data_IF_112853409102
#
_entry.id   IF_112853409102
#
_cell.length_a   1.000
_cell.length_b   1.000
_cell.length_c   1.000
_cell.angle_alpha   90.00
_cell.angle_beta   90.00
_cell.angle_gamma   90.00
#
_symmetry.space_group_name_H-M   'P 1'
#
loop_
_entity.id
_entity.type
_entity.pdbx_description
1 polymer ?
#
# COMPACT_ATOMS: atom_id res chain seq x y z
N UNK A 1 31.49 -6.95 0.11
CA UNK A 1 30.06 -7.75 0.43
C UNK A 1 29.04 -6.56 0.19
N UNK A 2 28.33 -6.60 -0.92
CA UNK A 2 27.17 -6.11 -1.30
C UNK A 2 26.42 -5.53 -0.01
N UNK A 3 25.51 -4.86 0.43
CA UNK A 3 24.63 -5.27 1.69
C UNK A 3 23.13 -4.81 -0.05
N UNK A 4 22.58 -5.70 0.31
CA UNK A 4 21.68 -5.46 -0.84
C UNK A 4 20.14 -4.90 -0.19
N UNK A 5 19.99 -3.53 -0.93
CA UNK A 5 18.91 -2.42 -0.64
C UNK A 5 17.50 -3.31 -1.14
N UNK A 6 16.73 -3.34 0.58
CA UNK A 6 15.48 -4.17 -0.41
C UNK A 6 14.82 -2.94 -0.56
N UNK A 7 13.48 -3.04 -1.45
CA UNK A 7 12.53 -2.03 -1.68
C UNK A 7 11.71 -2.02 -0.59
N UNK A 8 11.61 -1.20 -0.15
CA UNK A 8 10.48 -0.66 0.68
C UNK A 8 9.55 -0.58 0.50
N UNK A 9 8.32 -1.28 0.94
CA UNK A 9 7.13 -1.05 0.43
C UNK A 9 6.04 -0.36 1.86
N UNK A 10 5.15 0.94 1.77
CA UNK A 10 4.54 0.94 2.73
C UNK A 10 3.08 0.76 2.08
N UNK A 11 2.01 0.26 2.84
CA UNK A 11 0.99 -0.23 2.52
C UNK A 11 -0.31 0.87 2.82
N UNK A 12 -1.38 0.92 2.28
CA UNK A 12 -2.48 2.09 3.20
C UNK A 12 -3.22 1.34 3.07
N UNK A 13 -4.18 0.81 4.20
CA UNK A 13 -5.34 -0.09 3.70
C UNK A 13 -5.50 0.15 5.25
N UNK A 14 -7.05 0.59 5.45
CA UNK A 14 -7.45 0.39 6.71
C UNK A 14 -8.32 -1.39 7.49
N UNK A 15 -8.28 -2.09 5.96
CA UNK A 15 -8.11 -3.53 6.44
C UNK A 15 -6.97 -4.40 6.90
N UNK A 16 -7.15 -4.73 8.32
CA UNK A 16 -5.71 -5.15 8.86
C UNK A 16 -5.54 -6.80 8.30
N UNK A 17 -6.46 -7.75 8.19
CA UNK A 17 -6.68 -8.47 7.41
C UNK A 17 -5.66 -8.56 6.03
N UNK A 18 -6.15 -7.43 5.82
CA UNK A 18 -5.33 -7.24 3.85
C UNK A 18 -4.18 -7.07 4.30
N UNK A 19 -4.34 -5.89 5.32
CA UNK A 19 -2.11 -5.57 5.88
C UNK A 19 -1.52 -7.28 5.83
N UNK A 20 -2.04 -7.88 6.95
CA UNK A 20 -1.03 -9.01 7.17
C UNK A 20 -1.00 -10.08 5.96
N UNK A 21 -1.90 -10.11 5.51
CA UNK A 21 -2.08 -11.04 3.97
C UNK A 21 -0.73 -10.25 3.31
N UNK A 22 -0.49 -9.05 3.10
CA UNK A 22 0.27 -8.44 1.78
C UNK A 22 1.30 -8.61 2.76
N UNK A 23 1.73 -8.00 3.90
CA UNK A 23 2.72 -8.65 4.54
C UNK A 23 3.42 -9.77 4.95
N UNK A 24 2.83 -10.79 4.60
CA UNK A 24 3.14 -11.91 4.65
C UNK A 24 3.92 -12.41 3.51
N UNK A 25 3.37 -11.89 2.37
CA UNK A 25 3.72 -12.19 0.87
C UNK A 25 4.63 -11.33 0.76
N UNK A 26 5.07 -9.90 0.92
CA UNK A 26 6.21 -9.47 0.86
C UNK A 26 7.48 -9.84 0.96
N UNK A 27 7.53 -10.13 2.38
CA UNK A 27 8.63 -10.44 3.44
C UNK A 27 9.28 -11.21 3.12
N UNK A 28 8.13 -12.42 2.20
CA UNK A 28 8.58 -13.41 2.10
C UNK A 28 9.96 -13.08 0.68
N UNK A 29 9.69 -12.33 -0.66
CA UNK A 29 10.42 -12.26 -1.13
C UNK A 29 12.14 -11.80 -0.29
N UNK A 30 13.30 -12.21 -1.31
CA UNK A 30 14.32 -11.49 -0.60
C UNK A 30 14.85 -10.08 -1.11
N UNK A 31 14.21 -9.66 -2.22
CA UNK A 31 14.04 -8.08 -2.40
C UNK A 31 13.37 -7.12 -2.01
N UNK A 32 12.43 -7.33 -1.24
CA UNK A 32 11.43 -6.60 -0.92
C UNK A 32 11.13 -6.80 0.94
N UNK A 33 10.30 -5.73 1.17
CA UNK A 33 9.96 -5.58 3.08
C UNK A 33 8.77 -4.49 2.72
N UNK A 34 7.93 -5.01 3.50
CA UNK A 34 7.08 -4.33 4.16
C UNK A 34 7.39 -3.52 5.14
N UNK A 35 7.43 -2.20 5.26
CA UNK A 35 8.31 -1.79 6.37
C UNK A 35 7.44 -0.94 6.70
N UNK A 36 6.17 -0.70 6.56
CA UNK A 36 5.64 0.05 7.66
C UNK A 36 3.82 0.30 6.63
N UNK A 37 2.63 0.70 7.47
CA UNK A 37 1.50 0.16 7.00
C UNK A 37 0.87 1.33 7.57
N UNK A 38 -0.32 2.02 7.05
CA UNK A 38 -0.61 3.00 7.56
C UNK A 38 -2.58 2.44 7.17
N UNK A 39 -3.32 2.84 8.63
CA UNK A 39 -4.71 2.52 8.30
C UNK A 39 -5.42 3.59 7.41
N UNK A 40 -4.80 4.74 7.41
CA UNK A 40 -5.36 5.59 6.65
C UNK A 40 -4.86 6.98 6.12
N UNK A 41 -4.64 7.37 4.97
CA UNK A 41 -3.44 8.26 4.54
C UNK A 41 -3.09 9.42 5.13
N UNK A 42 -3.71 10.09 6.30
CA UNK A 42 -2.85 10.62 7.35
C UNK A 42 -1.94 10.08 7.94
N UNK A 43 -1.96 9.18 8.42
CA UNK A 43 -0.69 8.27 9.30
C UNK A 43 -0.10 7.71 7.55
N UNK A 44 -0.53 7.40 6.50
CA UNK A 44 0.28 7.18 5.58
C UNK A 44 1.49 8.37 5.63
N UNK A 45 0.84 9.86 5.09
CA UNK A 45 1.40 11.29 5.32
C UNK A 45 3.07 11.10 6.63
N UNK A 46 2.70 10.95 7.17
CA UNK A 46 3.42 10.61 8.50
C UNK A 46 4.20 9.95 8.32
N UNK A 47 4.09 8.58 8.05
CA UNK A 47 5.35 7.53 7.68
C UNK A 47 5.94 7.90 6.62
N UNK A 48 5.34 8.41 5.38
CA UNK A 48 6.15 8.89 4.27
C UNK A 48 7.55 10.06 4.90
N UNK A 49 6.81 11.03 5.68
CA UNK A 49 7.70 12.12 6.16
C UNK A 49 8.96 11.83 7.14
N UNK A 50 8.78 10.77 7.69
CA UNK A 50 10.07 9.71 8.44
C UNK A 50 10.73 8.92 7.14
N UNK A 51 10.53 8.41 6.64
CA UNK A 51 11.15 7.19 5.94
C UNK A 51 10.07 7.51 4.47
N UNK A 52 10.66 7.79 3.29
CA UNK A 52 10.09 7.85 2.06
C UNK A 52 10.10 6.40 1.39
N UNK A 53 9.34 5.31 1.62
CA UNK A 53 8.80 4.23 0.42
C UNK A 53 9.97 4.21 -0.71
N UNK A 54 9.96 2.96 -1.26
CA UNK A 54 10.29 2.93 -2.99
C UNK A 54 8.90 2.86 -3.62
N UNK A 55 7.79 2.08 -3.02
CA UNK A 55 6.53 2.00 -3.40
C UNK A 55 5.54 1.99 -2.26
N UNK A 56 4.26 2.59 -3.00
CA UNK A 56 2.91 2.35 -1.99
C UNK A 56 2.12 1.35 -2.82
N UNK A 57 1.14 0.67 -1.51
CA UNK A 57 0.11 -0.40 -2.03
C UNK A 57 -0.90 0.44 -1.11
N UNK A 58 -1.71 0.85 -2.53
CA UNK A 58 -2.91 1.75 -1.75
C UNK A 58 -4.39 1.20 -1.78
N UNK A 59 -5.12 0.80 -0.93
CA UNK A 59 -6.06 0.31 -1.28
C UNK A 59 -7.49 1.65 -1.65
N UNK A 60 -8.01 1.82 -2.99
CA UNK A 60 -8.75 2.95 -3.27
C UNK A 60 -9.85 2.57 -2.27
N UNK A 61 -10.46 1.80 -1.41
CA UNK A 61 -11.89 1.99 -0.81
C UNK A 61 -11.78 1.88 0.63
N UNK A 62 -11.07 3.05 0.61
CA UNK A 62 -10.94 3.29 2.03
C UNK A 62 -12.33 4.64 2.63
N UNK A 63 -12.90 4.06 3.97
CA UNK A 63 -14.35 5.07 3.76
C UNK A 63 -14.03 6.58 4.30
N UNK A 64 -12.76 6.72 4.70
CA UNK A 64 -12.80 8.15 5.64
C UNK A 64 -11.91 9.70 4.52
N UNK A 65 -11.43 8.68 2.97
CA UNK A 65 -10.38 9.60 2.51
C UNK A 65 -10.75 8.92 0.60
N UNK A 66 -11.19 10.08 -0.55
CA UNK A 66 -10.81 9.85 -1.42
C UNK A 66 -9.29 9.32 -2.17
N UNK A 67 -9.24 8.20 -2.49
CA UNK A 67 -7.93 7.75 -2.88
C UNK A 67 -7.18 8.45 -4.02
N UNK A 68 -7.89 8.82 -4.92
CA UNK A 68 -7.38 9.85 -6.32
C UNK A 68 -6.90 10.90 -4.86
N UNK A 69 -8.09 11.76 -4.53
CA UNK A 69 -7.09 12.69 -3.72
C UNK A 69 -5.97 12.45 -2.60
N UNK A 70 -5.62 11.18 -2.41
CA UNK A 70 -4.61 11.20 -1.45
C UNK A 70 -3.16 11.14 -2.67
N UNK A 71 -3.71 10.48 -3.27
CA UNK A 71 -2.72 9.74 -4.64
C UNK A 71 -2.52 11.29 -5.05
N UNK A 72 -3.23 12.15 -5.78
CA UNK A 72 -2.39 13.67 -5.74
C UNK A 72 -1.76 14.53 -4.77
N UNK A 73 -2.10 14.20 -3.81
CA UNK A 73 -1.24 14.83 -2.55
C UNK A 73 -0.04 14.35 -2.50
N UNK A 74 0.18 12.92 -2.61
CA UNK A 74 1.49 12.41 -2.29
C UNK A 74 2.25 12.53 -3.58
N UNK A 75 2.04 12.49 -4.76
CA UNK A 75 2.59 13.11 -5.85
C UNK A 75 2.90 14.77 -5.88
N UNK A 76 2.57 15.41 -5.73
CA UNK A 76 3.21 16.91 -5.65
C UNK A 76 3.79 17.18 -4.15
N UNK A 77 3.59 16.01 -3.36
CA UNK A 77 4.79 16.50 -2.15
C UNK A 77 6.06 15.39 -2.19
N UNK A 78 5.89 14.09 -2.57
CA UNK A 78 6.73 12.80 -1.92
C UNK A 78 5.93 12.18 -3.47
N UNK A 79 6.78 12.56 -4.58
CA UNK A 79 6.79 11.88 -5.43
C UNK A 79 7.01 10.84 -5.94
N UNK A 80 6.02 8.93 -5.27
CA UNK A 80 6.67 7.59 -5.64
C UNK A 80 5.56 7.29 -6.21
N UNK A 81 6.08 5.74 -6.93
CA UNK A 81 5.70 5.06 -7.79
C UNK A 81 4.57 4.59 -6.66
N UNK A 82 2.88 4.23 -7.17
CA UNK A 82 1.96 3.50 -6.37
C UNK A 82 1.29 2.57 -7.57
N UNK A 83 0.61 1.45 -6.02
CA UNK A 83 0.28 0.53 -6.85
C UNK A 83 -1.16 0.52 -6.52
N UNK A 84 -2.24 0.63 -7.24
CA UNK A 84 -3.63 1.23 -6.34
C UNK A 84 -4.60 -0.40 -6.52
N UNK A 85 -4.96 -0.73 -5.52
CA UNK A 85 -5.90 -1.89 -5.53
C UNK A 85 -6.93 -2.07 -4.84
N UNK A 86 -7.94 -2.92 -4.70
CA UNK A 86 -9.32 -2.95 -4.14
C UNK A 86 -9.28 -4.17 -3.19
N UNK A 87 -9.39 -3.74 -2.14
CA UNK A 87 -9.42 -4.86 -0.88
C UNK A 87 -10.81 -5.20 -0.57
N UNK A 88 -11.85 -5.01 -1.60
CA UNK A 88 -13.63 -5.52 -0.92
C UNK A 88 -13.53 -6.85 -1.73
N UNK A 89 -12.74 -7.61 -0.60
CA UNK A 89 -13.02 -9.17 -1.42
C UNK A 89 -13.65 -9.45 -0.91
N UNK A 90 -14.64 -9.56 0.28
CA UNK A 90 -15.79 -9.96 1.20
C UNK A 90 -17.02 -9.62 0.64
N UNK A 91 -16.82 -8.30 -0.39
CA UNK A 91 -18.42 -7.98 -0.51
C UNK A 91 -18.32 -8.51 -2.62
N UNK A 92 -17.01 -8.47 -3.61
CA UNK A 92 -17.32 -8.18 -4.41
C UNK A 92 -16.52 -9.32 -5.36
N UNK A 93 -15.78 -10.27 -4.18
CA UNK A 93 -14.82 -11.26 -4.36
C UNK A 93 -15.16 -12.10 -5.64
N UNK A 94 -16.59 -13.02 -5.95
CA UNK A 94 -16.68 -13.18 -7.36
C UNK A 94 -16.41 -12.07 -8.23
N UNK A 95 -16.39 -10.85 -8.29
CA UNK A 95 -17.08 -9.84 -9.40
C UNK A 95 -15.42 -9.30 -9.59
N UNK A 96 -14.54 -9.56 -8.45
CA UNK A 96 -12.99 -8.99 -8.79
C UNK A 96 -12.45 -10.25 -9.40
N UNK A 97 -12.51 -10.83 -9.02
CA UNK A 97 -12.24 -12.42 -9.72
C UNK A 97 -12.40 -12.68 -11.46
N UNK A 98 -13.70 -12.37 -11.44
CA UNK A 98 -13.77 -11.53 -13.02
C UNK A 98 -13.48 -11.25 -13.41
N UNK A 99 -13.21 -9.78 -12.97
CA UNK A 99 -12.20 -8.46 -13.53
C UNK A 99 -11.08 -8.87 -13.70
N UNK A 100 -10.38 -9.64 -13.27
CA UNK A 100 -8.90 -9.89 -13.65
C UNK A 100 -8.29 -10.98 -14.58
N UNK A 101 -9.96 -11.80 -14.80
CA UNK A 101 -9.84 -12.69 -15.55
C UNK A 101 -9.88 -12.35 -17.04
#
# INVERSE_FOLDING_TARGET
MAVEKKIKVLMVDDLEVAVMAIEHIVNQQPDMVLYASAANPYDAVKVISREKPDVILLDIQMPKMDGITFLRKIMSQHPVPVIMFSSVAEKGSANAIKALQ
#
